data_IF_663627993037
#
_entry.id   IF_663627993037
#
_cell.length_a   1.000
_cell.length_b   1.000
_cell.length_c   1.000
_cell.angle_alpha   90.00
_cell.angle_beta   90.00
_cell.angle_gamma   90.00
#
_symmetry.space_group_name_H-M   'P 1'
#
loop_
_entity.id
_entity.type
_entity.pdbx_description
1 polymer ?
#
# COMPACT_ATOMS: atom_id res chain seq x y z
N UNK A 1 14.90 -31.28 40.18
CA UNK A 1 15.42 -30.31 39.99
C UNK A 1 14.29 -29.67 39.29
N UNK A 2 13.73 -28.97 39.77
CA UNK A 2 12.87 -27.87 38.95
C UNK A 2 12.88 -27.38 37.82
N UNK A 3 12.55 -27.99 36.45
CA UNK A 3 12.15 -27.57 35.05
C UNK A 3 11.56 -25.98 35.14
N UNK A 4 11.73 -24.96 35.59
CA UNK A 4 11.33 -23.66 35.35
C UNK A 4 10.55 -23.37 33.97
N UNK A 5 9.54 -23.82 33.35
CA UNK A 5 9.24 -23.36 32.41
C UNK A 5 9.04 -22.26 31.88
N UNK A 6 10.03 -21.32 30.71
CA UNK A 6 9.88 -20.22 30.92
C UNK A 6 7.89 -19.88 30.43
N UNK A 7 7.87 -18.52 30.72
CA UNK A 7 6.19 -18.40 30.94
C UNK A 7 6.31 -17.76 29.42
N UNK A 8 6.82 -17.90 28.28
CA UNK A 8 6.71 -17.29 27.12
C UNK A 8 7.25 -18.67 26.64
N UNK A 9 7.59 -19.29 26.96
CA UNK A 9 7.64 -21.11 26.09
C UNK A 9 6.45 -21.47 25.70
N UNK A 10 5.32 -20.66 26.12
CA UNK A 10 3.75 -21.26 25.72
C UNK A 10 3.13 -20.45 24.47
N UNK A 11 4.10 -19.69 23.60
CA UNK A 11 3.67 -19.01 22.50
C UNK A 11 3.56 -20.28 21.35
N UNK A 12 2.49 -21.68 21.35
CA UNK A 12 2.47 -22.28 20.33
C UNK A 12 3.04 -22.67 18.83
N UNK A 13 4.29 -23.43 18.82
CA UNK A 13 4.57 -23.54 17.45
C UNK A 13 3.77 -24.12 16.90
N UNK A 14 2.70 -23.48 16.16
CA UNK A 14 2.16 -23.82 14.92
C UNK A 14 3.52 -23.86 13.54
N UNK A 15 3.45 -24.83 12.81
CA UNK A 15 4.23 -25.07 11.54
C UNK A 15 3.89 -23.81 10.41
N UNK A 16 5.11 -22.78 10.75
CA UNK A 16 4.93 -21.46 9.79
C UNK A 16 4.54 -20.26 10.37
N UNK A 17 4.26 -20.60 12.06
CA UNK A 17 4.01 -19.20 12.80
C UNK A 17 5.21 -18.66 13.68
N UNK A 18 5.78 -17.45 13.38
CA UNK A 18 6.94 -16.93 14.19
C UNK A 18 6.02 -15.94 15.33
N UNK A 19 6.17 -16.70 16.48
CA UNK A 19 6.03 -15.86 17.36
C UNK A 19 6.66 -14.53 17.75
N UNK A 20 7.90 -14.48 17.13
CA UNK A 20 8.53 -13.20 16.88
C UNK A 20 8.00 -11.91 16.29
N UNK A 21 7.50 -12.67 15.42
CA UNK A 21 6.84 -11.82 13.79
C UNK A 21 6.11 -10.51 13.95
N UNK A 22 4.74 -10.83 14.84
CA UNK A 22 4.23 -9.77 15.25
C UNK A 22 4.45 -8.58 16.34
N UNK A 23 5.16 -8.79 17.05
CA UNK A 23 5.73 -7.78 18.05
C UNK A 23 7.10 -6.84 17.14
N UNK A 24 8.09 -8.37 16.34
CA UNK A 24 8.69 -7.25 15.27
C UNK A 24 8.67 -6.35 14.45
N UNK A 25 7.41 -6.93 13.74
CA UNK A 25 6.83 -6.28 12.67
C UNK A 25 5.65 -4.55 13.15
N UNK A 26 5.34 -4.76 14.53
CA UNK A 26 4.76 -3.72 15.40
C UNK A 26 6.15 -2.56 15.83
N UNK A 27 7.10 -2.88 16.65
CA UNK A 27 8.36 -2.44 16.21
C UNK A 27 8.96 -1.46 15.00
N UNK A 28 8.54 -2.56 13.91
CA UNK A 28 9.54 -1.54 12.99
C UNK A 28 8.09 -0.60 12.33
N UNK A 29 6.85 -1.19 12.41
CA UNK A 29 5.77 0.23 11.93
C UNK A 29 5.93 1.03 13.10
N UNK A 30 6.19 0.97 14.39
CA UNK A 30 6.54 2.74 15.48
C UNK A 30 7.76 3.14 14.49
N UNK A 31 8.93 2.80 14.70
CA UNK A 31 10.00 3.00 14.44
C UNK A 31 9.98 3.94 13.18
N UNK A 32 9.33 3.49 12.16
CA UNK A 32 8.77 4.23 10.92
C UNK A 32 7.74 5.56 10.87
N UNK A 33 6.72 5.43 11.74
CA UNK A 33 5.76 6.34 11.81
C UNK A 33 5.72 7.05 12.83
N UNK A 34 6.97 6.94 13.53
CA UNK A 34 7.14 8.17 14.33
C UNK A 34 8.26 8.68 13.91
N UNK A 35 9.10 8.18 13.00
CA UNK A 35 10.25 8.86 11.93
C UNK A 35 9.33 10.05 11.15
N UNK A 36 8.52 9.19 10.95
CA UNK A 36 7.25 10.12 9.86
C UNK A 36 6.63 11.31 10.49
N UNK A 37 5.80 10.74 11.51
CA UNK A 37 5.64 12.06 12.61
C UNK A 37 6.83 13.18 13.32
N UNK A 38 7.52 12.66 13.09
CA UNK A 38 8.82 13.70 14.22
C UNK A 38 8.86 14.78 12.73
N UNK A 39 9.00 14.15 11.52
CA UNK A 39 9.50 15.05 10.15
C UNK A 39 8.41 16.01 9.97
N UNK A 40 7.04 15.92 10.58
CA UNK A 40 5.90 16.26 9.87
C UNK A 40 5.71 17.69 10.12
N UNK A 41 5.23 18.74 9.15
CA UNK A 41 4.85 20.26 9.21
C UNK A 41 3.87 19.97 10.40
N UNK A 42 4.00 20.47 11.20
CA UNK A 42 2.84 20.09 12.23
C UNK A 42 1.68 21.47 12.31
N UNK A 43 0.98 21.57 11.56
CA UNK A 43 0.20 22.52 11.07
C UNK A 43 -0.58 22.72 12.41
N UNK A 44 -1.08 21.69 13.35
CA UNK A 44 -1.89 22.11 14.64
C UNK A 44 -1.42 20.61 15.62
N UNK A 45 -0.72 20.98 16.83
CA UNK A 45 -0.60 20.22 18.01
C UNK A 45 -1.45 19.08 18.16
N UNK A 46 -2.83 19.72 18.44
CA UNK A 46 -4.57 18.64 18.59
C UNK A 46 -4.56 17.70 17.58
N UNK A 47 -4.02 18.08 15.93
CA UNK A 47 -4.08 17.01 14.86
C UNK A 47 -2.88 16.15 15.43
N UNK A 48 -1.72 16.65 15.64
CA UNK A 48 -0.50 15.54 16.22
C UNK A 48 -0.73 14.77 16.98
N UNK A 49 -1.31 14.97 18.35
CA UNK A 49 -1.49 14.59 19.15
C UNK A 49 -3.11 13.25 18.98
N UNK A 50 -4.00 13.57 18.06
CA UNK A 50 -4.87 12.72 17.85
C UNK A 50 -4.42 11.05 17.00
N UNK A 51 -3.45 11.90 16.24
CA UNK A 51 -2.71 10.77 14.97
C UNK A 51 -1.93 9.92 16.01
N UNK A 52 -1.20 10.67 17.21
CA UNK A 52 0.07 9.87 18.22
C UNK A 52 -0.92 8.77 19.19
N UNK A 53 -2.62 9.38 19.65
CA UNK A 53 -3.06 8.53 20.25
C UNK A 53 -4.10 7.09 19.66
N UNK A 54 -4.06 7.50 18.36
CA UNK A 54 -4.31 6.71 17.55
C UNK A 54 -3.31 5.38 17.05
N UNK A 55 -1.72 5.56 17.11
CA UNK A 55 -0.76 4.92 16.92
C UNK A 55 -0.38 3.40 16.75
N UNK A 56 -1.09 3.05 18.16
CA UNK A 56 -0.50 2.11 18.37
C UNK A 56 -1.88 1.08 17.88
N UNK A 57 -2.90 1.50 17.96
CA UNK A 57 -4.28 0.66 17.35
C UNK A 57 -4.09 0.66 15.96
N UNK A 58 -3.53 1.35 14.97
CA UNK A 58 -2.90 1.45 13.53
C UNK A 58 -1.81 0.77 13.21
N UNK A 59 -1.24 0.27 14.30
CA UNK A 59 0.43 -0.37 14.04
C UNK A 59 -0.43 -1.55 14.14
N UNK A 60 -0.77 -1.88 15.43
CA UNK A 60 -1.37 -3.38 15.91
C UNK A 60 -2.17 -3.83 14.72
N UNK A 61 -3.05 -3.08 14.04
CA UNK A 61 -3.91 -3.59 13.01
C UNK A 61 -3.19 -3.91 11.90
N UNK A 62 -2.25 -2.84 11.45
CA UNK A 62 -1.19 -3.37 10.41
C UNK A 62 -1.03 -4.32 10.39
N UNK A 63 0.08 -4.37 11.37
CA UNK A 63 0.88 -6.16 11.40
C UNK A 63 -0.09 -7.11 11.64
N UNK A 64 -1.28 -7.35 12.04
CA UNK A 64 -2.31 -8.16 12.20
C UNK A 64 -2.48 -8.85 11.03
N UNK A 65 -2.71 -7.85 10.11
CA UNK A 65 -3.18 -7.97 8.52
C UNK A 65 -2.52 -7.96 7.30
N UNK A 66 -1.06 -7.71 7.99
CA UNK A 66 0.31 -8.32 7.13
C UNK A 66 0.10 -9.64 7.40
N UNK A 67 0.42 -10.54 8.64
CA UNK A 67 0.58 -11.46 9.13
C UNK A 67 -0.33 -12.52 8.45
N UNK A 68 -1.48 -12.07 8.18
CA UNK A 68 -2.42 -12.53 7.72
C UNK A 68 -3.41 -12.40 6.21
N UNK A 69 -2.19 -11.34 5.68
CA UNK A 69 -2.54 -11.31 4.14
C UNK A 69 -1.93 -12.77 3.43
N UNK A 70 -2.82 -12.69 2.62
CA UNK A 70 -2.36 -13.69 1.31
C UNK A 70 -1.59 -13.14 0.00
N UNK A 71 -1.18 -12.01 0.47
CA UNK A 71 -0.30 -11.34 -0.24
C UNK A 71 1.04 -12.30 -0.72
N UNK A 72 0.92 -12.37 -2.62
CA UNK A 72 2.03 -13.91 -2.82
C UNK A 72 3.27 -13.33 -3.02
N UNK A 73 3.93 -11.86 -2.32
CA UNK A 73 5.04 -11.36 -2.27
C UNK A 73 5.47 -11.60 -0.85
N UNK A 74 7.05 -11.75 -0.63
CA UNK A 74 7.75 -12.74 0.52
C UNK A 74 7.54 -11.36 1.60
N UNK A 75 6.79 -11.59 2.66
CA UNK A 75 7.08 -10.55 3.56
C UNK A 75 8.04 -10.18 4.62
N UNK A 76 8.68 -9.14 5.08
CA UNK A 76 9.81 -8.50 5.38
C UNK A 76 9.54 -7.93 6.57
N UNK A 77 9.53 -8.50 8.00
CA UNK A 77 9.09 -8.42 9.06
C UNK A 77 9.94 -7.84 9.78
N UNK A 78 11.34 -7.16 9.59
CA UNK A 78 12.56 -6.80 9.91
C UNK A 78 11.91 -5.01 9.32
N UNK A 79 11.23 -5.04 8.23
CA UNK A 79 11.25 -3.70 7.72
C UNK A 79 10.21 -3.57 7.34
N UNK A 80 9.00 -4.53 7.72
CA UNK A 80 8.13 -3.56 7.60
C UNK A 80 7.33 -3.98 5.86
N UNK A 81 7.63 -5.11 5.54
CA UNK A 81 7.22 -4.61 4.19
C UNK A 81 7.35 -5.76 2.84
N UNK A 82 6.57 -5.44 2.06
CA UNK A 82 6.66 -6.63 0.76
C UNK A 82 8.00 -6.86 -0.23
N UNK A 83 8.54 -8.34 -0.46
CA UNK A 83 9.51 -7.87 -1.49
C UNK A 83 8.56 -8.93 -2.30
N UNK A 84 9.66 -8.60 -3.86
CA UNK A 84 9.26 -9.16 -5.10
C UNK A 84 10.15 -8.59 -5.91
N UNK A 85 10.65 -9.43 -7.08
CA UNK A 85 11.77 -9.07 -7.54
C UNK A 85 11.47 -7.87 -8.80
N UNK A 86 11.93 -6.72 -9.00
CA UNK A 86 11.40 -5.29 -9.21
C UNK A 86 11.71 -5.44 -10.99
N UNK A 87 10.87 -5.31 -11.99
CA UNK A 87 11.45 -5.26 -13.39
C UNK A 87 12.44 -4.11 -13.35
N UNK A 88 13.43 -3.80 -14.71
CA UNK A 88 14.01 -3.06 -14.93
C UNK A 88 13.47 -1.68 -15.65
N UNK A 89 12.29 -1.38 -15.47
CA UNK A 89 11.64 -0.45 -16.03
C UNK A 89 9.39 -0.23 -15.92
N UNK A 90 9.05 0.65 -15.65
CA UNK A 90 7.82 0.53 -15.76
C UNK A 90 6.78 0.52 -16.63
N UNK A 91 6.52 -0.56 -17.20
CA UNK A 91 5.64 -0.42 -18.57
C UNK A 91 4.58 -0.35 -18.81
N UNK A 92 4.08 1.06 -18.85
CA UNK A 92 2.51 1.31 -19.10
C UNK A 92 2.18 0.46 -20.16
N UNK A 93 1.16 -0.76 -20.03
CA UNK A 93 0.25 -1.46 -21.46
C UNK A 93 -0.19 -0.31 -22.06
N UNK A 94 -0.36 -0.86 -23.53
CA UNK A 94 -0.94 -0.40 -24.15
C UNK A 94 -2.22 0.09 -23.95
N UNK A 95 -2.74 -0.86 -23.49
CA UNK A 95 -4.39 -1.20 -23.33
C UNK A 95 -4.67 -1.08 -21.93
N UNK A 96 -4.02 -0.15 -21.33
CA UNK A 96 -3.98 -0.18 -20.41
C UNK A 96 -5.06 0.50 -19.81
N UNK A 97 -5.89 2.14 -20.79
CA UNK A 97 -7.25 2.72 -20.46
C UNK A 97 -8.20 2.41 -20.87
N UNK A 98 -8.18 1.10 -22.00
CA UNK A 98 -9.39 0.18 -22.36
C UNK A 98 -9.71 -0.37 -20.96
N UNK A 99 -8.71 -1.80 -20.68
CA UNK A 99 -9.17 -2.44 -19.46
C UNK A 99 -9.48 -1.73 -18.66
N UNK A 100 -9.08 -0.58 -18.15
CA UNK A 100 -9.78 0.23 -17.12
C UNK A 100 -11.31 0.84 -16.90
N UNK A 101 -11.18 1.45 -18.58
CA UNK A 101 -12.30 1.73 -18.41
C UNK A 101 -13.61 0.46 -19.01
N UNK A 102 -13.13 -0.58 -19.67
CA UNK A 102 -14.05 -1.39 -19.34
C UNK A 102 -14.25 -2.28 -18.12
N UNK A 103 -13.48 -2.47 -17.37
CA UNK A 103 -13.73 -2.89 -15.91
C UNK A 103 -14.49 -1.60 -14.86
N UNK A 104 -14.54 -0.28 -15.03
CA UNK A 104 -15.15 0.33 -14.27
C UNK A 104 -16.58 0.63 -14.89
N UNK A 105 -16.94 0.46 -16.00
CA UNK A 105 -17.81 0.49 -16.56
C UNK A 105 -18.90 -1.31 -16.72
N UNK A 106 -18.19 -2.33 -16.12
CA UNK A 106 -19.20 -3.32 -15.51
C UNK A 106 -20.13 -3.21 -14.58
N UNK A 107 -20.12 -1.91 -13.61
CA UNK A 107 -20.86 -1.84 -13.05
C UNK A 107 -21.11 -2.93 -11.62
N UNK A 108 -19.92 -3.63 -11.11
CA UNK A 108 -19.72 -4.32 -10.03
C UNK A 108 -18.77 -3.62 -9.14
N UNK A 109 -17.33 -2.79 -9.76
CA UNK A 109 -16.60 -2.19 -8.60
C UNK A 109 -17.34 -1.26 -7.71
N UNK A 110 -16.28 -1.53 -6.57
CA UNK A 110 -17.40 -1.76 -5.03
C UNK A 110 -16.35 -0.30 -4.46
N UNK A 111 -16.63 0.94 -3.82
CA UNK A 111 -15.96 1.48 -3.00
C UNK A 111 -15.63 0.99 -1.98
N UNK A 112 -14.43 1.58 -1.60
CA UNK A 112 -13.05 1.08 -1.14
C UNK A 112 -12.08 0.19 -1.57
N UNK A 113 -12.42 0.04 -2.59
CA UNK A 113 -11.65 -1.10 -3.80
C UNK A 113 -10.32 -0.42 -3.59
N UNK A 114 -9.08 -1.50 -3.27
CA UNK A 114 -8.00 -1.05 -3.28
C UNK A 114 -7.35 -0.96 -4.86
N UNK A 115 -6.97 -0.38 -5.91
CA UNK A 115 -6.55 0.46 -7.03
C UNK A 115 -4.80 0.92 -7.12
N UNK A 116 -4.14 0.16 -7.63
CA UNK A 116 -3.01 0.92 -8.50
C UNK A 116 -3.08 2.59 -9.17
N UNK A 117 -2.36 3.24 -8.18
CA UNK A 117 -2.18 4.93 -9.15
C UNK A 117 -0.71 4.82 -9.69
N UNK A 118 -0.33 4.72 -10.98
CA UNK A 118 0.63 5.26 -11.45
C UNK A 118 1.40 6.43 -11.26
N UNK A 119 2.53 7.04 -11.01
CA UNK A 119 3.42 7.86 -10.84
C UNK A 119 4.28 8.17 -11.98
N UNK A 120 4.07 8.33 -13.21
CA UNK A 120 5.25 8.55 -14.47
C UNK A 120 5.93 9.85 -14.42
N UNK A 121 6.29 10.23 -13.20
CA UNK A 121 6.95 11.49 -13.44
C UNK A 121 8.83 11.04 -13.87
N UNK A 122 9.00 11.61 -14.55
CA UNK A 122 10.29 11.19 -15.59
C UNK A 122 11.46 11.13 -14.50
N UNK A 123 11.36 11.71 -13.61
CA UNK A 123 12.34 11.84 -12.43
C UNK A 123 12.50 10.93 -11.51
N UNK A 124 11.09 10.11 -10.93
CA UNK A 124 10.89 9.44 -10.30
C UNK A 124 9.62 8.81 -10.42
N UNK A 125 9.59 7.47 -11.22
CA UNK A 125 8.20 6.70 -11.34
C UNK A 125 7.87 5.72 -10.12
N UNK A 126 6.80 5.75 -10.23
CA UNK A 126 6.07 4.81 -9.23
C UNK A 126 5.13 4.37 -9.46
N UNK A 127 4.58 3.50 -8.61
CA UNK A 127 3.29 2.21 -8.36
C UNK A 127 2.92 3.03 -6.85
N UNK A 128 1.76 3.41 -6.93
CA UNK A 128 1.12 3.77 -5.51
C UNK A 128 -0.01 3.29 -5.17
N UNK A 129 -0.53 2.67 -3.96
CA UNK A 129 -1.93 2.38 -3.54
C UNK A 129 -2.84 3.54 -3.16
N UNK A 130 -3.96 3.51 -3.84
CA UNK A 130 -5.46 3.90 -3.37
C UNK A 130 -6.41 3.25 -3.15
N UNK A 131 -7.41 3.44 -2.50
CA UNK A 131 -9.31 3.48 -2.92
C UNK A 131 -10.07 4.17 -3.62
N UNK A 132 -10.84 3.49 -3.77
CA UNK A 132 -11.98 3.99 -4.81
C UNK A 132 -13.01 4.97 -3.78
N UNK A 133 -13.53 5.96 -3.56
CA UNK A 133 -14.65 6.52 -2.70
C UNK A 133 -15.85 7.13 -3.29
N UNK A 134 -16.12 7.30 -4.58
CA UNK A 134 -16.67 7.79 -5.52
C UNK A 134 -16.63 7.64 -6.69
N UNK A 135 -17.67 6.94 -7.33
CA UNK A 135 -17.92 6.52 -8.67
C UNK A 135 -19.16 7.64 -9.22
N UNK A 136 -18.46 8.37 -10.27
CA UNK A 136 -19.65 9.74 -11.32
C UNK A 136 -19.50 8.78 -12.47
N UNK A 137 -20.89 7.91 -13.06
CA UNK A 137 -21.15 6.86 -14.21
C UNK A 137 -21.42 8.06 -15.02
N UNK A 138 -21.96 8.98 -14.82
CA UNK A 138 -22.84 10.14 -16.15
C UNK A 138 -21.95 11.03 -16.59
N UNK A 139 -20.06 11.45 -15.98
CA UNK A 139 -19.80 12.14 -16.40
C UNK A 139 -18.34 11.21 -16.67
N UNK A 140 -18.08 9.60 -16.56
CA UNK A 140 -17.40 8.54 -16.74
C UNK A 140 -16.08 9.39 -16.04
N UNK A 141 -15.91 9.23 -14.76
CA UNK A 141 -15.32 9.81 -13.83
C UNK A 141 -15.30 9.27 -12.80
N UNK A 142 -13.97 9.03 -11.91
CA UNK A 142 -13.81 7.83 -10.57
C UNK A 142 -12.89 8.89 -9.30
N UNK A 143 -13.41 8.69 -8.49
CA UNK A 143 -12.85 9.77 -7.27
C UNK A 143 -11.98 8.61 -6.83
N UNK A 144 -10.40 8.70 -6.67
CA UNK A 144 -9.67 7.87 -4.92
C UNK A 144 -9.54 8.88 -4.41
N UNK A 145 -8.98 8.01 -3.01
CA UNK A 145 -9.01 8.97 -1.59
C UNK A 145 -8.08 9.91 -1.54
N UNK A 146 -6.90 9.50 -2.05
CA UNK A 146 -5.85 10.28 -1.86
C UNK A 146 -5.05 10.72 -2.93
N UNK A 147 -5.61 10.87 -4.19
CA UNK A 147 -4.96 10.99 -5.64
C UNK A 147 -6.43 12.28 -6.62
N UNK A 148 -7.31 11.77 -5.94
CA UNK A 148 -8.56 12.44 -6.11
C UNK A 148 -9.23 12.10 -7.72
N UNK A 149 -9.38 12.87 -8.41
CA UNK A 149 -10.26 12.58 -9.62
C UNK A 149 -9.68 12.41 -11.02
N UNK A 150 -9.97 10.89 -11.29
CA UNK A 150 -9.36 10.44 -12.86
C UNK A 150 -10.86 9.99 -13.54
N UNK A 151 -10.34 10.44 -14.99
CA UNK A 151 -10.99 9.60 -16.09
C UNK A 151 -11.26 7.98 -16.21
N UNK A 152 -12.48 7.47 -16.65
CA UNK A 152 -12.24 6.53 -16.25
C UNK A 152 -11.64 5.58 -17.68
N UNK A 153 -10.60 6.21 -18.54
CA UNK A 153 -9.46 6.56 -19.19
C UNK A 153 -8.02 6.46 -18.62
N UNK A 154 -8.25 6.64 -17.50
CA UNK A 154 -6.90 6.75 -16.66
C UNK A 154 -6.50 7.76 -15.97
N UNK A 155 -6.67 9.02 -16.45
CA UNK A 155 -5.90 10.10 -16.70
C UNK A 155 -6.33 11.03 -15.32
N UNK A 156 -5.30 11.40 -14.63
CA UNK A 156 -5.84 12.62 -13.56
C UNK A 156 -6.42 13.61 -13.79
N UNK A 157 -7.50 14.61 -13.57
CA UNK A 157 -8.30 15.64 -13.66
C UNK A 157 -7.89 17.05 -12.73
N UNK A 158 -6.83 15.89 -12.42
CA UNK A 158 -5.72 17.55 -11.24
C UNK A 158 -5.23 18.48 -12.26
N UNK A 159 -4.88 19.25 -11.73
CA UNK A 159 -3.81 20.41 -12.71
C UNK A 159 -2.62 20.00 -12.68
N UNK A 160 -1.96 19.21 -11.40
CA UNK A 160 -0.60 18.41 -11.23
C UNK A 160 -0.59 17.24 -11.65
N UNK A 161 -1.84 16.83 -11.82
CA UNK A 161 -1.97 15.67 -11.75
C UNK A 161 -1.37 14.67 -13.27
N UNK A 162 -0.42 15.73 -14.45
CA UNK A 162 -0.34 14.91 -15.36
C UNK A 162 0.47 13.81 -15.66
N UNK A 163 1.17 13.38 -14.72
CA UNK A 163 1.83 12.42 -14.45
C UNK A 163 1.24 11.23 -13.46
N UNK A 164 0.05 11.23 -13.44
CA UNK A 164 -0.74 10.35 -12.32
C UNK A 164 -1.46 9.51 -13.55
N UNK A 165 -1.99 8.41 -13.20
CA UNK A 165 -2.89 7.22 -13.81
C UNK A 165 -2.81 6.64 -12.96
N UNK A 166 -4.81 6.36 -12.90
CA UNK A 166 -5.34 5.02 -12.23
C UNK A 166 -5.08 4.25 -13.14
N UNK A 167 -4.98 2.57 -12.75
CA UNK A 167 -5.19 1.53 -13.21
C UNK A 167 -5.77 0.78 -12.95
N UNK A 168 -6.72 -0.60 -13.62
CA UNK A 168 -6.59 -1.90 -12.95
C UNK A 168 -6.11 -2.69 -12.19
N UNK A 169 -6.54 -2.76 -11.19
CA UNK A 169 -5.87 -3.77 -10.19
C UNK A 169 -5.17 -5.20 -10.76
N UNK A 170 -4.38 -5.20 -11.32
CA UNK A 170 -3.96 -6.64 -12.13
C UNK A 170 -2.69 -6.89 -11.39
N UNK A 171 -2.87 -8.15 -10.91
CA UNK A 171 -1.57 -8.40 -10.00
C UNK A 171 0.02 -8.06 -10.40
N UNK A 172 0.39 -7.77 -11.10
CA UNK A 172 1.32 -7.21 -11.78
C UNK A 172 1.99 -5.71 -11.14
N UNK A 173 0.99 -5.03 -11.38
CA UNK A 173 0.95 -3.70 -10.64
C UNK A 173 0.94 -3.61 -9.48
N UNK A 174 -0.31 -4.44 -8.63
CA UNK A 174 -0.83 -4.45 -7.36
C UNK A 174 0.90 -5.17 -6.78
N UNK A 175 1.20 -6.25 -7.43
CA UNK A 175 2.32 -6.81 -6.49
C UNK A 175 3.73 -5.65 -6.85
N UNK A 176 4.09 -4.60 -7.95
CA UNK A 176 4.79 -3.47 -7.81
C UNK A 176 4.50 -2.88 -6.79
N UNK A 177 3.18 -2.16 -5.89
CA UNK A 177 2.94 -1.25 -5.37
C UNK A 177 3.20 -1.72 -4.27
N UNK A 178 2.26 -2.93 -3.56
CA UNK A 178 2.83 -3.57 -1.94
C UNK A 178 4.45 -3.83 -1.94
N UNK A 179 5.04 -3.50 -3.01
CA UNK A 179 6.67 -3.75 -2.62
C UNK A 179 7.71 -2.61 -3.06
N UNK A 180 6.56 -1.68 -2.88
CA UNK A 180 7.65 0.01 -2.93
C UNK A 180 8.34 -0.20 -4.49
N UNK A 181 8.19 -0.18 -5.70
CA UNK A 181 8.84 -0.56 -6.78
C UNK A 181 8.96 0.85 -7.16
N UNK A 182 10.09 1.65 -7.81
CA UNK A 182 10.44 2.84 -7.96
C UNK A 182 11.42 2.90 -9.25
N UNK A 183 11.75 3.70 -9.72
CA UNK A 183 12.07 3.58 -11.36
C UNK A 183 12.42 4.99 -11.61
N UNK A 184 13.97 5.50 -11.61
CA UNK A 184 15.01 6.90 -12.28
C UNK A 184 14.53 6.60 -14.11
N UNK A 185 15.58 7.50 -13.97
CA UNK A 185 16.00 7.92 -15.39
C UNK A 185 17.02 6.21 -15.60
N UNK A 186 17.52 6.40 -14.97
CA UNK A 186 18.59 4.82 -14.98
C UNK A 186 18.45 3.92 -14.99
N UNK A 187 16.79 3.75 -14.75
CA UNK A 187 15.65 2.24 -14.65
C UNK A 187 15.73 1.85 -13.59
N UNK A 188 15.42 0.67 -12.43
CA UNK A 188 15.11 0.69 -11.36
C UNK A 188 15.87 1.39 -10.10
N UNK A 189 15.60 1.45 -9.06
CA UNK A 189 16.21 1.87 -8.15
C UNK A 189 15.81 1.37 -6.75
N UNK A 190 15.91 1.63 -5.28
CA UNK A 190 15.67 0.83 -4.39
C UNK A 190 14.21 1.45 -3.61
N UNK A 191 13.35 0.17 -3.35
CA UNK A 191 11.85 0.39 -3.75
C UNK A 191 11.94 1.26 -2.35
N UNK A 192 10.60 1.80 -2.14
CA UNK A 192 9.97 2.96 -1.47
C UNK A 192 9.44 2.23 -0.35
N UNK A 193 9.94 3.03 1.06
CA UNK A 193 9.30 1.94 2.13
C UNK A 193 7.41 2.91 2.00
N UNK A 194 6.61 1.52 2.31
CA UNK A 194 5.04 1.96 2.55
C UNK A 194 4.97 2.87 3.14
N UNK A 195 4.29 4.09 3.38
CA UNK A 195 2.64 5.07 4.20
C UNK A 195 2.18 3.93 4.94
N UNK A 196 1.51 4.23 6.19
CA UNK A 196 1.00 3.24 7.20
C UNK A 196 -0.26 3.16 6.14
N UNK A 197 -0.81 4.03 5.56
CA UNK A 197 -1.71 4.27 4.65
C UNK A 197 -2.11 3.18 3.35
N UNK A 198 -0.82 3.33 3.08
CA UNK A 198 -0.65 2.43 1.92
C UNK A 198 -0.61 0.63 2.40
N UNK A 199 0.07 0.29 3.19
CA UNK A 199 0.46 -0.63 4.10
C UNK A 199 -1.56 -1.20 4.55
N UNK A 200 -2.32 -0.50 5.23
CA UNK A 200 -3.80 -0.68 4.94
C UNK A 200 -4.31 -1.50 4.04
N UNK A 201 -4.08 -0.59 2.95
CA UNK A 201 -4.95 -0.79 1.85
C UNK A 201 -4.14 -1.76 0.88
N UNK A 202 -3.22 -2.18 0.98
CA UNK A 202 -2.43 -3.71 0.61
C UNK A 202 -2.39 -4.88 1.04
N UNK A 203 -2.96 -4.73 2.28
CA UNK A 203 -3.71 -5.96 3.84
C UNK A 203 -5.26 -6.05 2.91
N UNK A 204 -5.84 -5.31 2.59
CA UNK A 204 -6.96 -5.39 1.99
C UNK A 204 -7.35 -5.79 0.36
N UNK A 205 -6.37 -5.65 0.14
CA UNK A 205 -6.46 -6.51 -1.52
C UNK A 205 -6.49 -8.26 -1.42
N UNK A 206 -7.64 -8.48 -1.89
CA UNK A 206 -8.16 -9.63 -2.36
C UNK A 206 -7.10 -10.47 -3.49
N UNK A 207 -6.37 -11.77 -3.15
CA UNK A 207 -5.16 -12.16 -3.71
C UNK A 207 -5.61 -13.63 -4.64
N UNK A 208 -7.19 -13.47 -4.26
CA UNK A 208 -7.07 -15.02 -4.94
C UNK A 208 -7.17 -15.16 -6.56
#
# INVERSE_FOLDING_TARGET
MSEQRDIFEVVERQPGYDPAAFPELCTALYERELIFLAGLQVQSARGLQRRLKSLSYYIQNAARAMLSSQCPCELDVQNASWQTPQKRQLKATANRSAKLEKWLTTGKVQLGTTVPVLNLDPRLQQVRLDSIDRIDRDTGRVHCNEFGWFLFTGESTAADGDHLFLAKPEKNLLKAAVSGHQWSHKGRTDPRTLSLRELLLATAIDWS
#
